data_IF_398876760924
#
_entry.id   IF_398876760924
#
_cell.length_a   1.000
_cell.length_b   1.000
_cell.length_c   1.000
_cell.angle_alpha   90.00
_cell.angle_beta   90.00
_cell.angle_gamma   90.00
#
_symmetry.space_group_name_H-M   'P 1'
#
loop_
_entity.id
_entity.type
_entity.pdbx_description
1 polymer ?
#
# COMPACT_ATOMS: atom_id res chain seq x y z
N UNK A 1 -34.50 10.77 43.59
CA UNK A 1 -33.14 10.77 42.96
C UNK A 1 -33.40 9.85 41.97
N UNK A 2 -32.74 10.20 40.74
CA UNK A 2 -32.96 9.77 39.41
C UNK A 2 -31.59 9.08 38.88
N UNK A 3 -30.93 7.76 39.48
CA UNK A 3 -29.72 7.86 39.06
C UNK A 3 -29.52 7.69 37.25
N UNK A 4 -28.79 8.56 36.91
CA UNK A 4 -28.32 9.11 35.46
C UNK A 4 -27.48 7.70 34.69
N UNK A 5 -28.04 6.42 34.41
CA UNK A 5 -26.54 5.76 34.05
C UNK A 5 -26.35 6.25 32.83
N UNK A 6 -25.35 7.05 32.60
CA UNK A 6 -24.42 6.91 31.55
C UNK A 6 -23.91 5.68 30.80
N UNK A 7 -24.60 6.03 29.75
CA UNK A 7 -23.69 4.91 28.54
C UNK A 7 -22.89 5.21 28.37
N UNK A 8 -21.79 4.53 28.66
CA UNK A 8 -20.23 4.56 28.04
C UNK A 8 -20.11 4.49 26.95
N UNK A 9 -20.05 5.33 26.47
CA UNK A 9 -19.48 5.28 24.54
C UNK A 9 -18.06 3.89 25.22
N UNK A 10 -18.30 3.47 24.10
CA UNK A 10 -17.20 1.87 23.95
C UNK A 10 -16.57 3.30 23.07
N UNK A 11 -15.15 3.55 23.56
CA UNK A 11 -13.73 4.07 22.89
C UNK A 11 -13.92 3.10 21.69
N UNK A 12 -13.81 3.56 20.59
CA UNK A 12 -13.66 2.64 18.64
C UNK A 12 -12.69 2.09 18.99
N UNK A 13 -12.51 0.81 18.94
CA UNK A 13 -11.01 0.35 18.88
C UNK A 13 -10.32 0.81 17.29
N UNK A 14 -8.90 1.18 17.74
CA UNK A 14 -8.20 1.59 16.27
C UNK A 14 -8.20 0.43 15.86
N UNK A 15 -8.37 -0.02 13.99
CA UNK A 15 -8.21 -0.85 13.59
C UNK A 15 -6.55 -1.28 12.95
N UNK A 16 -6.21 -2.10 13.29
CA UNK A 16 -4.94 -2.93 12.86
C UNK A 16 -4.98 -3.56 11.67
N UNK A 17 -3.31 -2.93 11.20
CA UNK A 17 -3.28 -3.52 9.76
C UNK A 17 -1.78 -4.19 8.91
N UNK A 18 -2.04 -5.33 8.89
CA UNK A 18 -0.91 -6.30 8.61
C UNK A 18 -0.07 -5.89 7.02
N UNK A 19 0.82 -5.00 7.21
CA UNK A 19 2.17 -4.93 5.93
C UNK A 19 2.94 -5.76 5.70
N UNK A 20 2.41 -6.52 4.37
CA UNK A 20 3.60 -7.90 4.02
C UNK A 20 4.20 -7.23 2.74
N UNK A 21 5.29 -8.20 3.20
CA UNK A 21 6.82 -7.51 2.07
C UNK A 21 6.44 -5.81 2.13
N UNK A 22 7.03 -5.32 3.71
CA UNK A 22 6.34 -3.93 3.82
C UNK A 22 8.14 -2.85 3.30
N UNK A 23 9.12 -3.47 3.10
CA UNK A 23 10.56 -2.96 2.32
C UNK A 23 10.90 -1.68 3.63
N UNK A 24 10.70 -0.74 3.39
CA UNK A 24 11.59 0.36 4.24
C UNK A 24 10.05 1.08 4.43
N UNK A 25 9.17 0.64 4.07
CA UNK A 25 7.68 1.23 4.99
C UNK A 25 6.77 2.26 3.76
N UNK A 26 6.91 2.58 2.80
CA UNK A 26 6.02 3.41 1.64
C UNK A 26 4.61 3.45 2.02
N UNK A 27 4.05 1.90 1.96
CA UNK A 27 2.70 1.38 1.82
C UNK A 27 2.32 1.28 3.39
N UNK A 28 3.18 1.00 4.41
CA UNK A 28 2.37 1.37 5.73
C UNK A 28 2.30 2.55 6.22
N UNK A 29 3.16 3.79 5.91
CA UNK A 29 3.01 5.03 6.60
C UNK A 29 2.11 5.84 5.90
N UNK A 30 1.53 5.30 4.85
CA UNK A 30 0.13 5.96 4.03
C UNK A 30 -0.84 5.62 4.91
N UNK A 31 -0.99 3.94 5.30
CA UNK A 31 -2.27 3.90 6.12
C UNK A 31 -2.21 4.36 7.73
N UNK A 32 -1.02 4.40 8.15
CA UNK A 32 -0.57 4.69 9.42
C UNK A 32 -1.16 6.05 9.70
N UNK A 33 -0.75 7.51 8.48
CA UNK A 33 -1.64 8.35 8.52
C UNK A 33 -3.00 8.32 8.63
N UNK A 34 -3.76 7.87 7.98
CA UNK A 34 -4.95 7.60 8.41
C UNK A 34 -5.79 6.85 9.66
N UNK A 35 -4.68 6.50 10.54
CA UNK A 35 -5.22 5.69 11.64
C UNK A 35 -5.01 4.53 12.00
N UNK A 36 -4.94 3.95 11.03
CA UNK A 36 -3.96 2.29 11.25
C UNK A 36 -3.11 1.96 12.39
N UNK A 37 -3.12 1.34 13.27
CA UNK A 37 -2.06 0.68 13.72
C UNK A 37 -1.48 -0.46 12.93
N UNK A 38 -0.28 -0.09 12.52
CA UNK A 38 0.40 -1.00 10.99
C UNK A 38 1.67 -1.65 11.79
N UNK A 39 1.75 -2.99 11.46
CA UNK A 39 2.93 -3.60 11.66
C UNK A 39 3.35 -4.18 10.59
N UNK A 40 4.55 -3.99 9.75
CA UNK A 40 5.11 -4.38 8.89
C UNK A 40 5.83 -5.78 8.88
N UNK A 41 5.87 -6.68 8.00
CA UNK A 41 6.55 -7.68 7.88
C UNK A 41 7.66 -7.99 6.43
N UNK A 42 8.80 -8.54 6.66
CA UNK A 42 9.79 -8.37 5.24
C UNK A 42 10.48 -9.55 6.26
N UNK A 43 11.19 -10.78 5.21
CA UNK A 43 12.05 -11.23 5.12
C UNK A 43 13.37 -11.34 5.40
N UNK A 44 13.32 -9.67 4.74
CA UNK A 44 15.30 -8.95 5.15
C UNK A 44 14.67 -7.97 6.17
N UNK A 45 15.73 -7.74 6.70
CA UNK A 45 15.65 -6.51 8.21
C UNK A 45 15.43 -5.40 7.48
N UNK A 46 14.77 -4.58 8.39
CA UNK A 46 14.71 -3.16 7.60
C UNK A 46 14.78 -1.92 8.38
N UNK A 47 15.81 -1.75 8.62
CA UNK A 47 16.21 -0.42 9.53
C UNK A 47 15.42 0.40 9.08
N UNK A 48 15.14 0.98 7.86
CA UNK A 48 14.33 2.47 8.03
C UNK A 48 13.06 2.45 7.64
N UNK A 49 12.78 1.20 8.23
CA UNK A 49 11.22 1.03 8.65
C UNK A 49 10.95 1.69 9.60
N UNK A 50 9.44 2.87 9.64
CA UNK A 50 9.04 3.75 10.48
C UNK A 50 8.64 3.21 11.51
N UNK A 51 7.79 1.71 11.45
CA UNK A 51 6.64 1.96 12.20
C UNK A 51 7.34 -0.10 12.67
N UNK A 52 6.29 -0.18 13.80
CA UNK A 52 6.80 -1.59 14.33
C UNK A 52 7.12 -3.02 13.32
N UNK A 53 7.76 -3.92 13.43
CA UNK A 53 8.58 -4.14 12.09
C UNK A 53 8.70 -5.97 12.92
N UNK A 54 8.49 -7.29 12.21
CA UNK A 54 8.55 -8.50 12.08
C UNK A 54 9.41 -8.72 11.19
N UNK A 55 10.71 -9.49 11.79
CA UNK A 55 11.50 -9.90 10.62
C UNK A 55 11.12 -11.23 10.44
N UNK A 56 10.50 -11.77 9.55
CA UNK A 56 9.75 -13.20 9.35
C UNK A 56 9.12 -13.12 7.55
N UNK A 57 8.98 -14.51 6.88
CA UNK A 57 8.81 -14.75 5.77
C UNK A 57 7.10 -15.04 5.41
N UNK A 58 6.66 -14.02 4.78
CA UNK A 58 5.47 -13.63 5.02
C UNK A 58 4.43 -14.94 4.38
N UNK A 59 5.02 -15.43 3.67
CA UNK A 59 4.36 -17.31 3.40
C UNK A 59 4.14 -18.23 3.95
N UNK A 60 4.71 -18.02 5.53
CA UNK A 60 5.08 -18.83 6.73
C UNK A 60 4.53 -18.51 7.93
N UNK A 61 3.80 -17.39 7.46
CA UNK A 61 3.05 -16.71 8.99
C UNK A 61 1.84 -17.65 9.87
N UNK A 62 2.37 -17.66 10.57
CA UNK A 62 1.03 -18.22 11.11
C UNK A 62 -0.56 -17.71 10.89
N UNK A 63 -1.77 -18.32 10.51
CA UNK A 63 -2.88 -17.95 10.14
C UNK A 63 -3.52 -16.81 11.30
N UNK A 64 -3.44 -17.86 12.57
CA UNK A 64 -3.95 -16.97 13.56
C UNK A 64 -3.32 -15.92 13.90
N UNK A 65 -2.06 -15.52 14.21
CA UNK A 65 -1.40 -14.37 14.27
C UNK A 65 -2.15 -13.42 12.88
N UNK A 66 -1.98 -13.85 11.12
CA UNK A 66 -2.86 -12.83 10.60
C UNK A 66 -4.41 -12.48 10.66
N UNK A 67 -5.11 -13.31 11.01
CA UNK A 67 -6.41 -13.26 11.81
C UNK A 67 -6.34 -12.08 13.00
N UNK A 68 -5.00 -11.78 13.76
CA UNK A 68 -5.49 -10.58 14.59
C UNK A 68 -5.75 -9.63 14.13
N UNK A 69 -5.67 -9.05 12.73
CA UNK A 69 -5.98 -7.96 12.42
C UNK A 69 -7.12 -7.38 11.46
N UNK A 70 -7.47 -6.54 11.54
CA UNK A 70 -8.60 -6.36 10.05
C UNK A 70 -8.82 -5.86 9.04
N UNK A 71 -7.26 -6.13 8.31
CA UNK A 71 -7.24 -5.71 7.04
C UNK A 71 -5.49 -6.33 6.77
N UNK A 72 -5.09 -6.38 5.72
CA UNK A 72 -4.16 -6.99 5.23
C UNK A 72 -3.50 -5.91 3.50
N UNK A 73 -2.40 -5.37 3.82
CA UNK A 73 -1.36 -4.86 2.53
C UNK A 73 -0.53 -6.14 2.34
N UNK A 74 -0.06 -6.23 1.04
CA UNK A 74 0.78 -7.45 0.57
C UNK A 74 1.30 -6.64 -0.61
N UNK A 75 2.71 -6.18 -0.89
CA UNK A 75 3.46 -5.69 -2.09
C UNK A 75 4.65 -6.63 -2.20
N UNK A 76 4.04 -7.99 -3.08
CA UNK A 76 5.51 -9.27 -2.83
C UNK A 76 6.40 -9.14 -4.11
N UNK A 77 7.01 -9.08 -4.35
CA UNK A 77 8.81 -8.77 -5.34
C UNK A 77 8.14 -9.05 -6.47
N UNK A 78 8.07 -7.64 -7.22
CA UNK A 78 7.77 -7.35 -8.63
C UNK A 78 8.78 -7.84 -10.02
N UNK A 79 10.05 -8.49 -9.51
CA UNK A 79 11.01 -8.54 -10.55
C UNK A 79 10.53 -9.55 -11.46
N UNK A 80 9.68 -10.37 -11.18
CA UNK A 80 9.35 -11.14 -11.85
C UNK A 80 8.34 -10.62 -13.13
N UNK A 81 7.99 -9.72 -12.78
CA UNK A 81 6.45 -9.41 -13.79
C UNK A 81 7.43 -7.71 -14.42
N UNK A 82 8.27 -6.94 -14.18
CA UNK A 82 8.79 -6.11 -14.61
C UNK A 82 9.19 -5.92 -15.50
N UNK A 83 9.34 -4.73 -16.70
CA UNK A 83 9.90 -5.07 -17.91
C UNK A 83 11.22 -5.10 -18.23
N UNK A 84 11.67 -4.18 -17.04
CA UNK A 84 13.35 -4.53 -16.95
C UNK A 84 13.67 -6.00 -16.60
N UNK A 85 12.97 -6.71 -16.01
CA UNK A 85 13.57 -8.21 -15.51
C UNK A 85 13.10 -9.01 -16.75
N UNK A 86 12.13 -8.64 -17.58
CA UNK A 86 12.15 -9.33 -19.23
C UNK A 86 12.88 -9.18 -20.25
N UNK A 87 13.27 -7.75 -20.31
CA UNK A 87 14.83 -7.12 -20.96
C UNK A 87 15.89 -8.04 -20.73
N UNK A 88 16.43 -8.11 -19.34
CA UNK A 88 17.52 -8.65 -18.89
C UNK A 88 17.29 -9.82 -19.15
N UNK A 89 16.35 -10.93 -19.39
CA UNK A 89 16.74 -12.69 -19.55
C UNK A 89 16.61 -13.03 -18.33
N UNK A 90 16.55 -12.43 -17.05
CA UNK A 90 16.43 -12.76 -15.26
C UNK A 90 15.31 -12.94 -15.10
N UNK A 91 13.93 -12.81 -15.82
CA UNK A 91 12.71 -12.72 -15.35
C UNK A 91 12.32 -14.12 -14.82
N UNK A 92 12.95 -15.40 -15.09
CA UNK A 92 12.53 -16.49 -14.83
C UNK A 92 13.28 -17.28 -13.86
N UNK A 93 14.36 -16.32 -13.19
CA UNK A 93 15.34 -16.43 -12.26
C UNK A 93 14.51 -15.80 -10.85
N UNK A 94 13.25 -15.18 -10.78
CA UNK A 94 12.29 -14.17 -9.54
C UNK A 94 11.38 -15.33 -9.41
N UNK A 95 10.91 -15.30 -7.76
CA UNK A 95 9.84 -15.94 -7.65
C UNK A 95 8.52 -15.26 -8.11
N UNK A 96 7.56 -15.77 -8.57
CA UNK A 96 6.28 -15.30 -9.04
C UNK A 96 5.05 -15.55 -7.57
N UNK A 97 5.17 -14.61 -6.63
CA UNK A 97 4.53 -14.99 -5.57
C UNK A 97 3.26 -14.53 -5.57
N UNK A 98 2.29 -13.36 -6.41
CA UNK A 98 1.14 -12.98 -6.40
C UNK A 98 0.22 -14.23 -6.22
N UNK A 99 0.02 -15.18 -6.98
CA UNK A 99 -0.76 -16.48 -6.77
C UNK A 99 -0.43 -16.83 -5.48
N UNK A 100 0.57 -17.10 -4.98
CA UNK A 100 0.55 -17.90 -3.37
C UNK A 100 0.01 -16.86 -2.08
N UNK A 101 0.35 -15.34 -2.65
CA UNK A 101 0.28 -14.40 -1.44
C UNK A 101 -1.66 -14.26 -1.61
N UNK A 102 -1.70 -14.21 -2.87
CA UNK A 102 -3.57 -13.63 -2.66
C UNK A 102 -4.31 -15.55 -2.38
N UNK A 103 -3.64 -16.63 -2.17
CA UNK A 103 -4.69 -17.65 -2.08
C UNK A 103 -4.06 -17.64 -0.39
N UNK A 104 -3.05 -16.85 0.32
CA UNK A 104 -3.09 -16.81 1.88
C UNK A 104 -4.21 -15.40 2.40
N UNK A 105 -4.33 -14.62 1.39
CA UNK A 105 -4.73 -13.78 2.09
C UNK A 105 -6.24 -13.89 2.01
N UNK A 106 -6.74 -14.29 0.67
CA UNK A 106 -8.15 -15.19 0.46
C UNK A 106 -9.01 -16.11 1.75
N UNK A 107 -8.08 -17.01 2.29
CA UNK A 107 -8.06 -17.80 3.35
C UNK A 107 -8.30 -17.02 4.84
N UNK A 108 -7.95 -15.34 4.85
CA UNK A 108 -8.16 -15.21 6.20
C UNK A 108 -9.40 -14.40 6.20
N UNK A 109 -10.11 -15.02 4.88
CA UNK A 109 -11.46 -13.83 5.27
C UNK A 109 -11.10 -12.69 5.19
N UNK A 110 -10.01 -11.62 5.57
CA UNK A 110 -9.72 -10.27 5.95
C UNK A 110 -10.30 -9.59 4.53
N UNK A 111 -10.86 -8.02 5.20
CA UNK A 111 -10.65 -6.95 3.72
C UNK A 111 -8.74 -7.19 3.68
N UNK A 112 -8.30 -6.99 2.26
CA UNK A 112 -6.86 -7.18 1.44
C UNK A 112 -6.61 -6.13 0.43
N UNK A 113 -5.64 -5.85 0.36
CA UNK A 113 -4.74 -4.78 -0.83
C UNK A 113 -3.45 -5.97 -1.47
N UNK A 114 -3.26 -5.96 -2.84
CA UNK A 114 -2.49 -6.54 -3.43
C UNK A 114 -1.72 -5.03 -4.08
N UNK A 115 -0.33 -4.90 -4.26
CA UNK A 115 0.44 -3.70 -4.56
C UNK A 115 1.27 -4.52 -5.72
N UNK A 116 1.44 -4.40 -6.97
CA UNK A 116 2.37 -4.72 -7.75
C UNK A 116 2.32 -3.57 -9.06
N UNK A 117 3.25 -3.79 -10.15
CA UNK A 117 3.70 -3.08 -11.30
C UNK A 117 2.87 -3.39 -12.38
N UNK A 118 3.05 -2.48 -13.41
CA UNK A 118 2.48 -2.90 -14.72
C UNK A 118 2.58 -4.36 -15.01
N UNK A 119 1.64 -4.73 -15.66
CA UNK A 119 2.00 -6.36 -16.25
C UNK A 119 1.95 -7.56 -15.02
N UNK A 120 2.08 -7.33 -14.08
CA UNK A 120 1.56 -7.82 -12.92
C UNK A 120 0.32 -9.04 -12.91
N UNK A 121 0.20 -9.99 -12.83
CA UNK A 121 -1.00 -11.12 -12.80
C UNK A 121 -2.01 -10.47 -11.64
N UNK A 122 -2.08 -9.26 -11.39
CA UNK A 122 -3.75 -8.62 -10.16
C UNK A 122 -4.62 -8.88 -11.01
N UNK A 123 -6.02 -9.32 -9.96
CA UNK A 123 -7.21 -9.52 -10.68
C UNK A 123 -7.60 -8.22 -10.51
N UNK A 124 -8.75 -7.66 -11.59
CA UNK A 124 -9.24 -6.09 -11.64
C UNK A 124 -8.73 -5.53 -10.95
N UNK A 125 -7.16 -4.88 -10.50
CA UNK A 125 -6.86 -3.72 -10.12
C UNK A 125 -6.72 -2.48 -10.79
N UNK A 126 -7.38 -1.39 -9.71
CA UNK A 126 -6.88 -0.07 -9.79
C UNK A 126 -5.78 0.24 -10.47
N UNK A 127 -5.72 1.40 -11.04
CA UNK A 127 -4.52 2.05 -11.18
C UNK A 127 -4.24 3.62 -10.67
N UNK A 128 -3.12 3.36 -9.54
CA UNK A 128 -2.69 4.74 -9.19
C UNK A 128 -1.70 5.13 -9.77
N UNK A 129 -1.67 6.55 -9.74
CA UNK A 129 -0.24 7.24 -10.31
C UNK A 129 -0.11 8.73 -9.73
N UNK A 130 1.03 9.21 -9.83
CA UNK A 130 1.22 10.15 -9.00
C UNK A 130 0.81 11.41 -8.90
N UNK A 131 0.43 12.01 -10.49
CA UNK A 131 -0.46 12.63 -10.79
C UNK A 131 -1.94 13.02 -10.25
N UNK A 132 -2.42 12.02 -10.09
CA UNK A 132 -3.83 12.08 -9.13
C UNK A 132 -3.89 12.42 -7.77
N UNK A 133 -2.60 12.64 -7.38
CA UNK A 133 -1.89 13.51 -6.05
C UNK A 133 -1.97 14.63 -6.36
N UNK A 134 -2.57 15.86 -5.55
CA UNK A 134 -1.57 17.31 -5.67
C UNK A 134 -0.33 17.74 -5.05
N UNK A 135 0.11 16.52 -3.96
CA UNK A 135 1.01 16.54 -3.20
C UNK A 135 2.01 16.10 -3.50
N UNK A 136 1.76 15.11 -4.92
CA UNK A 136 3.24 14.30 -5.54
C UNK A 136 3.30 15.18 -6.90
N UNK A 137 4.96 14.87 -7.17
CA UNK A 137 5.67 15.47 -8.64
C UNK A 137 6.14 14.18 -8.95
N UNK A 138 5.70 12.60 -8.86
CA UNK A 138 5.86 11.48 -9.86
C UNK A 138 5.64 11.19 -10.66
N UNK A 139 5.60 10.13 -11.49
CA UNK A 139 4.91 9.63 -12.72
C UNK A 139 5.12 8.55 -12.64
N UNK A 140 4.67 7.78 -11.32
CA UNK A 140 4.78 6.10 -10.84
C UNK A 140 3.33 5.45 -11.08
N UNK A 141 3.24 4.98 -11.87
CA UNK A 141 1.86 3.61 -11.78
C UNK A 141 1.86 2.40 -10.67
N UNK A 142 1.16 2.61 -10.30
CA UNK A 142 0.42 1.13 -9.10
C UNK A 142 -0.12 0.21 -9.51
N UNK A 143 -0.25 -0.88 -9.81
CA UNK A 143 -1.56 -1.89 -9.55
C UNK A 143 -2.45 -2.14 -7.81
N UNK A 144 -3.02 -2.03 -7.58
CA UNK A 144 -3.66 -2.64 -6.47
C UNK A 144 -5.13 -3.48 -6.49
N UNK A 145 -5.01 -4.74 -6.86
CA UNK A 145 -6.01 -5.42 -6.39
C UNK A 145 -6.24 -5.81 -5.17
N UNK A 146 -7.81 -5.42 -5.10
CA UNK A 146 -8.75 -5.81 -3.35
C UNK A 146 -9.77 -6.18 -3.62
N UNK A 147 -10.53 -6.92 -2.07
CA UNK A 147 -11.34 -7.66 -2.25
C UNK A 147 -12.28 -7.08 -1.81
N UNK A 148 -12.92 -5.45 -1.95
CA UNK A 148 -13.49 -4.53 -0.91
C UNK A 148 -13.38 -3.61 -2.56
N UNK A 149 -14.59 -2.35 -2.79
CA UNK A 149 -14.78 -1.51 -3.53
C UNK A 149 -13.86 -0.67 -3.11
N UNK A 150 -12.99 0.03 -4.37
CA UNK A 150 -12.37 1.17 -4.51
C UNK A 150 -12.46 2.24 -5.25
N UNK A 151 -12.96 3.45 -5.21
CA UNK A 151 -13.55 4.16 -5.84
C UNK A 151 -12.36 5.11 -6.77
N UNK A 152 -11.90 4.99 -7.65
CA UNK A 152 -11.28 5.97 -8.27
C UNK A 152 -11.02 7.40 -8.70
N UNK A 153 -9.78 8.48 -8.52
CA UNK A 153 -10.11 9.11 -8.89
C UNK A 153 -9.86 9.47 -10.07
N UNK A 154 -10.38 10.83 -11.00
CA UNK A 154 -9.53 10.81 -12.99
C UNK A 154 -8.52 10.85 -13.25
N UNK A 155 -7.69 9.98 -14.30
CA UNK A 155 -6.34 9.98 -14.00
C UNK A 155 -6.29 10.97 -15.52
N UNK A 156 -5.64 12.33 -15.15
CA UNK A 156 -5.50 13.28 -16.47
C UNK A 156 -4.32 12.43 -17.62
N UNK A 157 -3.70 13.37 -18.30
CA UNK A 157 -2.82 13.50 -18.87
C UNK A 157 -1.41 13.87 -18.29
N UNK A 158 -0.05 13.28 -18.76
CA UNK A 158 0.81 13.39 -17.80
C UNK A 158 1.44 14.53 -18.07
N UNK A 159 1.78 15.37 -17.48
CA UNK A 159 2.69 16.75 -17.85
C UNK A 159 4.34 16.09 -18.20
N UNK A 160 4.89 17.20 -18.69
CA UNK A 160 6.34 17.09 -18.78
C UNK A 160 7.08 16.73 -17.98
N UNK A 161 8.03 15.12 -17.62
CA UNK A 161 8.74 14.57 -17.17
C UNK A 161 10.45 15.09 -17.08
N UNK A 162 11.32 15.29 -15.82
CA UNK A 162 12.23 15.55 -15.72
C UNK A 162 12.93 14.10 -15.93
N UNK A 163 13.71 13.75 -16.94
CA UNK A 163 14.45 12.92 -17.55
C UNK A 163 16.25 12.79 -17.89
N UNK A 164 16.80 12.19 -17.32
CA UNK A 164 18.55 12.53 -17.34
C UNK A 164 18.63 11.19 -18.73
N UNK A 165 18.93 12.19 -20.09
CA UNK A 165 19.31 11.57 -21.37
C UNK A 165 20.76 11.33 -21.31
N UNK A 166 21.20 9.96 -21.03
CA UNK A 166 22.36 9.59 -21.15
C UNK A 166 23.02 9.80 -22.35
N UNK A 167 22.73 9.84 -22.95
CA UNK A 167 22.96 9.63 -24.94
C UNK A 167 23.95 10.77 -24.79
N UNK A 168 23.17 11.63 -24.34
CA UNK A 168 23.54 13.20 -24.37
C UNK A 168 24.53 13.85 -23.04
N UNK A 169 24.11 12.88 -21.78
CA UNK A 169 24.92 13.21 -20.70
C UNK A 169 24.39 14.69 -20.28
N UNK A 170 23.62 14.90 -20.28
CA UNK A 170 22.16 15.80 -19.88
C UNK A 170 20.85 16.17 -19.75
N UNK A 171 20.80 16.84 -18.92
CA UNK A 171 19.02 16.64 -18.48
C UNK A 171 18.26 17.74 -18.83
N UNK A 172 17.29 17.58 -19.82
CA UNK A 172 16.79 18.13 -20.59
C UNK A 172 16.29 19.81 -19.95
N UNK A 173 15.40 20.76 -20.76
CA UNK A 173 14.58 21.92 -20.33
C UNK A 173 13.81 22.09 -18.97
N UNK A 174 14.39 20.55 -17.68
CA UNK A 174 13.10 21.00 -17.19
C UNK A 174 14.06 20.69 -15.80
N UNK A 175 13.11 21.11 -14.98
CA UNK A 175 13.85 21.39 -13.39
C UNK A 175 13.55 20.10 -12.47
N UNK A 176 14.37 19.17 -12.07
CA UNK A 176 13.59 17.93 -11.26
C UNK A 176 13.06 19.06 -9.97
N UNK A 177 13.14 19.66 -9.51
CA UNK A 177 12.47 20.19 -8.41
C UNK A 177 11.28 21.18 -8.41
N UNK A 178 10.64 21.13 -9.75
CA UNK A 178 9.86 21.56 -10.01
C UNK A 178 8.65 20.96 -10.72
N UNK A 179 9.81 20.57 -11.73
CA UNK A 179 9.30 19.13 -12.72
C UNK A 179 8.40 17.83 -12.34
N UNK A 180 7.58 17.23 -12.85
CA UNK A 180 7.41 15.31 -12.10
C UNK A 180 8.95 14.63 -12.80
N UNK A 181 8.97 14.17 -11.84
CA UNK A 181 10.06 12.96 -11.88
C UNK A 181 9.80 11.36 -12.15
N UNK A 182 10.47 10.45 -12.92
CA UNK A 182 10.17 9.28 -12.74
C UNK A 182 11.22 8.76 -11.63
N UNK A 183 11.31 8.09 -10.91
CA UNK A 183 12.19 7.60 -9.85
C UNK A 183 12.09 6.13 -10.11
N UNK A 184 13.10 5.73 -10.01
CA UNK A 184 13.59 4.39 -10.58
C UNK A 184 15.17 4.11 -10.42
N UNK A 185 15.15 2.89 -10.44
CA UNK A 185 17.04 2.22 -9.88
C UNK A 185 17.64 3.29 -11.52
N UNK A 186 17.47 3.46 -12.26
CA UNK A 186 17.96 4.19 -13.39
C UNK A 186 18.95 5.28 -13.12
N UNK A 187 18.66 5.83 -12.21
CA UNK A 187 19.28 7.19 -11.31
C UNK A 187 18.95 8.38 -12.21
N UNK A 188 17.49 8.49 -12.33
CA UNK A 188 16.90 9.84 -13.32
C UNK A 188 16.96 10.90 -12.43
N UNK A 189 16.57 11.07 -10.98
CA UNK A 189 17.10 11.85 -10.39
C UNK A 189 17.60 11.92 -8.73
N UNK A 190 17.75 13.06 -8.58
CA UNK A 190 18.69 12.72 -7.51
C UNK A 190 17.94 12.37 -6.02
N UNK A 191 18.19 12.13 -5.04
CA UNK A 191 17.79 11.46 -4.08
C UNK A 191 16.82 13.00 -3.52
N UNK A 192 17.35 14.01 -3.07
CA UNK A 192 16.25 15.05 -2.81
C UNK A 192 15.29 15.31 -3.13
N UNK A 193 15.37 14.79 -4.73
CA UNK A 193 14.59 14.94 -6.15
C UNK A 193 13.38 14.32 -5.69
N UNK A 194 14.00 13.21 -5.72
CA UNK A 194 12.78 11.74 -5.12
C UNK A 194 11.89 11.78 -3.81
N UNK A 195 12.38 11.82 -2.76
CA UNK A 195 12.20 11.95 -1.47
C UNK A 195 10.47 13.72 -1.90
N UNK A 196 11.20 15.02 -2.31
CA UNK A 196 10.05 15.49 -2.00
C UNK A 196 9.26 14.90 -2.72
N UNK A 197 9.22 14.67 -4.27
CA UNK A 197 8.10 14.49 -5.50
C UNK A 197 7.42 12.80 -4.88
N UNK A 198 8.27 12.35 -4.02
CA UNK A 198 7.37 10.96 -4.02
C UNK A 198 6.79 11.02 -1.87
N UNK A 199 7.10 12.15 -1.47
CA UNK A 199 6.32 12.74 0.26
C UNK A 199 7.20 11.57 1.18
N UNK A 200 8.66 11.18 0.74
CA UNK A 200 9.52 10.19 1.73
C UNK A 200 10.80 10.51 2.05
N UNK A 201 11.08 10.96 3.35
CA UNK A 201 11.98 11.85 3.85
C UNK A 201 13.04 10.54 4.25
N UNK A 202 12.90 9.31 4.94
CA UNK A 202 13.70 8.34 5.59
C UNK A 202 14.17 7.15 5.08
N UNK A 203 13.98 7.54 3.74
CA UNK A 203 14.60 6.01 3.15
C UNK A 203 15.95 6.76 2.44
N UNK A 204 16.75 5.94 2.00
CA UNK A 204 17.90 5.46 1.08
C UNK A 204 16.95 5.69 -0.31
N UNK A 205 18.40 6.25 -1.33
CA UNK A 205 18.51 5.77 -2.77
C UNK A 205 17.76 4.56 -3.35
N UNK A 206 18.27 4.06 -3.04
CA UNK A 206 17.95 2.30 -2.99
C UNK A 206 16.72 1.78 -2.54
N UNK A 207 15.92 2.23 -1.88
CA UNK A 207 14.72 2.29 -1.18
C UNK A 207 13.31 3.14 -1.76
N UNK A 208 14.14 3.99 -1.65
CA UNK A 208 13.02 5.33 -2.76
C UNK A 208 12.48 4.47 -3.95
N UNK A 209 13.09 4.24 -4.78
CA UNK A 209 13.29 3.39 -5.91
C UNK A 209 12.27 2.44 -5.92
N UNK A 210 12.55 1.23 -5.15
CA UNK A 210 11.17 0.41 -4.97
C UNK A 210 9.97 0.73 -4.33
N UNK A 211 10.11 1.93 -3.51
CA UNK A 211 8.71 2.55 -2.67
C UNK A 211 7.38 2.68 -3.67
N UNK A 212 6.67 2.57 -3.09
CA UNK A 212 5.29 3.46 -3.15
C UNK A 212 5.01 4.64 -2.35
N UNK A 213 4.66 5.80 -2.82
CA UNK A 213 4.08 7.01 -2.28
C UNK A 213 3.27 6.69 -1.14
N UNK A 214 3.27 7.33 -0.29
CA UNK A 214 2.46 6.87 1.35
C UNK A 214 0.88 7.47 0.58
N UNK A 215 1.17 8.25 -0.07
CA UNK A 215 -0.27 9.13 -0.73
C UNK A 215 -0.94 8.22 -1.31
N UNK A 216 -0.92 7.07 -1.91
CA UNK A 216 -1.46 5.82 -2.47
C UNK A 216 -2.61 5.22 -1.52
N UNK A 217 -1.33 4.77 -0.32
CA UNK A 217 -1.99 3.98 0.40
C UNK A 217 -2.89 4.41 1.57
N UNK A 218 -2.91 6.30 1.70
CA UNK A 218 -3.28 6.80 2.79
C UNK A 218 -4.53 6.84 1.90
N UNK A 219 -4.44 7.22 0.38
CA UNK A 219 -6.18 7.44 -0.21
C UNK A 219 -6.64 5.60 0.15
N UNK A 220 -5.75 4.60 -0.90
CA UNK A 220 -7.46 3.49 -0.31
C UNK A 220 -7.22 3.15 1.29
N UNK A 221 -6.43 3.85 1.87
CA UNK A 221 -6.72 3.05 3.63
C UNK A 221 -8.09 3.93 4.04
N UNK A 222 -8.20 5.43 3.72
CA UNK A 222 -9.37 6.20 3.71
C UNK A 222 -11.15 5.49 3.37
N UNK A 223 -10.52 4.44 2.00
CA UNK A 223 -12.19 4.30 1.96
C UNK A 223 -11.95 2.87 2.34
N UNK A 224 -10.88 1.79 3.00
CA UNK A 224 -10.74 0.74 3.41
C UNK A 224 -11.11 1.09 4.99
N UNK A 225 -10.88 2.16 5.70
CA UNK A 225 -11.38 2.21 7.16
C UNK A 225 -13.04 2.67 6.87
N UNK A 226 -13.70 2.80 5.40
CA UNK A 226 -14.91 3.74 5.93
C UNK A 226 -15.58 1.60 5.49
N UNK A 227 -14.91 1.41 4.63
CA UNK A 227 -15.71 -0.31 4.32
C UNK A 227 -15.75 -0.64 5.64
N UNK A 228 -14.34 -1.48 6.32
CA UNK A 228 -14.66 -1.28 7.75
C UNK A 228 -15.73 -1.31 8.99
N UNK A 229 -15.64 0.21 8.65
CA UNK A 229 -16.47 0.63 9.92
C UNK A 229 -18.12 0.28 9.40
N UNK A 230 -18.23 0.41 8.24
CA UNK A 230 -19.72 -0.13 7.53
C UNK A 230 -19.98 -1.53 7.79
N UNK A 231 -18.72 -2.68 7.83
CA UNK A 231 -19.25 -3.99 7.86
C UNK A 231 -19.17 -4.45 9.57
N UNK A 232 -19.09 -3.46 10.47
CA UNK A 232 -18.75 -3.20 11.73
C UNK A 232 -20.55 -3.33 12.26
N UNK A 233 -20.86 -1.99 11.53
CA UNK A 233 -22.20 -1.46 12.06
C UNK A 233 -23.69 -2.52 11.26
N UNK A 234 -23.40 -3.50 10.13
CA UNK A 234 -23.69 -4.46 9.67
C UNK A 234 -23.87 -5.90 10.77
N UNK A 235 -22.45 -6.07 11.22
CA UNK A 235 -22.49 -6.81 12.31
C UNK A 235 -23.24 -6.88 13.68
N UNK A 236 -23.57 -5.43 14.20
CA UNK A 236 -24.15 -4.88 15.35
C UNK A 236 -25.48 -4.93 14.94
N UNK A 237 -26.03 -4.49 14.05
CA UNK A 237 -27.17 -4.61 13.71
C UNK A 237 -28.20 -6.11 13.41
N UNK A 238 -27.24 -7.18 12.96
CA UNK A 238 -27.80 -8.43 12.64
C UNK A 238 -28.13 -9.33 14.51
N UNK A 239 -26.96 -9.21 14.82
CA UNK A 239 -27.34 -9.40 16.79
C UNK A 239 -28.07 -9.14 17.33
N UNK A 240 -28.38 -7.86 16.93
CA UNK A 240 -29.33 -6.99 17.73
C UNK A 240 -30.64 -7.59 17.40
N UNK A 241 -30.84 -7.83 15.83
CA UNK A 241 -32.29 -8.15 15.44
C UNK A 241 -32.17 -9.68 16.00
N UNK A 242 -31.15 -10.51 15.98
CA UNK A 242 -31.18 -12.09 16.52
C UNK A 242 -31.53 -12.17 18.09
N UNK A 243 -31.23 -11.22 18.98
CA UNK A 243 -31.47 -10.82 19.91
C UNK A 243 -32.83 -11.18 20.58
N UNK A 244 -33.24 -10.12 19.74
CA UNK A 244 -34.50 -9.45 19.99
C UNK A 244 -35.64 -10.82 19.42
N UNK A 245 -35.11 -11.42 18.40
CA UNK A 245 -35.90 -12.71 18.19
C UNK A 245 -35.79 -14.16 19.12
N UNK A 246 -34.97 -14.15 20.00
CA UNK A 246 -34.64 -14.93 20.74
C UNK A 246 -35.22 -14.92 22.23
N UNK A 247 -35.69 -12.88 22.22
CA UNK A 247 -36.38 -12.90 23.54
C UNK A 247 -38.12 -12.87 23.52
N UNK A 248 -38.55 -12.88 22.36
CA UNK A 248 -39.98 -13.08 22.30
C UNK A 248 -40.40 -14.45 22.03
#
# INVERSE_FOLDING_TARGET
MVESTGARATEARISRLLDLFCCAGGAGVGYKQVGFEVVGVDINPQPNYPLPFIQADALTLDPAFMASFDAIHASPPCQAYSDLAKRNRNGDSWPRLIEPVRDILARTGLPYVIENVDGAPLQNPVVLCGTMFPELRVIRHRLFEANFPIVMPPHGAHPLVHTFDRRKNHYGKTDERKDYVQVTGGGNCTIVAAREAMGINWMTKREINEAIPPAYTRFIGKQLAAYLAAQKMQEGEHTAVEYRRLAS
#
